data_IF_609540908394
#
_entry.id   IF_609540908394
#
_cell.length_a   1.000
_cell.length_b   1.000
_cell.length_c   1.000
_cell.angle_alpha   90.00
_cell.angle_beta   90.00
_cell.angle_gamma   90.00
#
_symmetry.space_group_name_H-M   'P 1'
#
loop_
_entity.id
_entity.type
_entity.pdbx_description
1 polymer ?
#
# COMPACT_ATOMS: atom_id res chain seq x y z
N UNK A 1 14.57 41.28 23.42
CA UNK A 1 13.76 40.61 22.06
C UNK A 1 12.98 39.25 22.07
N UNK A 2 11.98 38.69 21.97
CA UNK A 2 10.65 38.72 22.16
C UNK A 2 11.36 36.83 21.98
N UNK A 3 11.14 36.37 23.00
CA UNK A 3 10.61 34.96 22.61
C UNK A 3 9.48 34.52 22.93
N UNK A 4 9.36 33.91 21.49
CA UNK A 4 8.07 33.37 20.97
C UNK A 4 7.94 33.69 19.85
N UNK A 5 7.52 32.39 19.27
CA UNK A 5 7.25 31.71 17.88
C UNK A 5 7.36 30.40 17.33
N UNK A 6 8.60 29.79 18.32
CA UNK A 6 8.86 28.36 17.26
C UNK A 6 8.72 27.01 18.10
N UNK A 7 7.65 27.11 19.00
CA UNK A 7 7.21 25.75 20.28
C UNK A 7 5.80 25.22 19.91
N UNK A 8 4.82 25.81 18.85
CA UNK A 8 3.57 25.42 18.65
C UNK A 8 2.94 24.68 17.51
N UNK A 9 4.25 23.55 17.07
CA UNK A 9 4.69 22.56 15.84
C UNK A 9 4.56 21.24 16.46
N UNK A 10 4.94 21.31 17.66
CA UNK A 10 5.01 19.86 17.83
C UNK A 10 3.68 19.20 18.73
N UNK A 11 3.19 19.28 18.93
CA UNK A 11 1.95 18.83 20.18
C UNK A 11 0.60 18.50 19.48
N UNK A 12 0.31 18.11 18.10
CA UNK A 12 -1.15 17.64 17.61
C UNK A 12 -1.12 15.95 17.93
N UNK A 13 -2.17 15.84 19.24
CA UNK A 13 -2.24 14.48 19.18
C UNK A 13 -3.32 14.23 18.17
N UNK A 14 -3.38 13.49 17.04
CA UNK A 14 -4.27 13.15 16.02
C UNK A 14 -5.73 12.72 16.92
N UNK A 15 -6.20 12.91 17.25
CA UNK A 15 -7.50 11.95 18.66
C UNK A 15 -8.29 11.95 17.09
N UNK A 16 -8.24 10.55 16.14
CA UNK A 16 -9.18 10.12 15.66
C UNK A 16 -10.75 10.08 16.56
N UNK A 17 -11.30 11.14 16.82
CA UNK A 17 -12.69 11.19 17.05
C UNK A 17 -13.58 11.02 16.27
N UNK A 18 -13.63 9.44 15.46
CA UNK A 18 -14.81 8.90 14.69
C UNK A 18 -15.77 9.67 15.46
N UNK A 19 -16.48 10.50 14.68
CA UNK A 19 -18.06 11.14 14.77
C UNK A 19 -19.05 9.97 14.52
N UNK A 20 -19.26 9.53 16.05
CA UNK A 20 -20.56 8.92 16.11
C UNK A 20 -21.44 9.91 16.04
N UNK A 21 -22.07 9.49 14.71
CA UNK A 21 -23.78 10.22 14.38
C UNK A 21 -24.64 9.22 14.93
N UNK A 22 -24.76 9.89 16.03
CA UNK A 22 -26.17 9.08 17.30
C UNK A 22 -27.28 8.97 16.03
N UNK A 23 -27.73 8.97 14.89
CA UNK A 23 -28.80 8.15 14.50
C UNK A 23 -29.16 7.12 15.21
N UNK A 24 -29.63 6.63 16.28
CA UNK A 24 -30.17 5.30 17.09
C UNK A 24 -31.00 4.65 15.98
N UNK A 25 -30.26 3.70 14.80
CA UNK A 25 -31.22 2.94 14.46
C UNK A 25 -30.86 1.46 15.35
N UNK A 26 -31.96 1.65 16.17
CA UNK A 26 -31.82 -0.21 16.87
C UNK A 26 -31.72 -1.32 15.86
N UNK A 27 -30.14 -1.64 15.99
CA UNK A 27 -29.42 -2.90 15.61
C UNK A 27 -30.09 -4.15 16.28
N UNK A 28 -31.03 -4.41 16.34
CA UNK A 28 -31.29 -5.74 17.11
C UNK A 28 -32.54 -6.28 16.19
N UNK A 29 -32.00 -6.71 14.79
CA UNK A 29 -32.81 -7.92 14.16
C UNK A 29 -31.79 -7.96 12.56
N UNK A 30 -31.34 -9.54 12.27
CA UNK A 30 -30.39 -9.66 11.47
C UNK A 30 -30.27 -9.05 10.27
N UNK A 31 -29.34 -8.43 9.83
CA UNK A 31 -29.28 -8.29 7.93
C UNK A 31 -29.46 -9.74 7.13
N UNK A 32 -29.69 -9.80 6.17
CA UNK A 32 -30.33 -8.55 5.41
C UNK A 32 -31.64 -7.87 5.86
N UNK A 33 -31.89 -6.82 5.85
CA UNK A 33 -33.24 -6.02 5.78
C UNK A 33 -33.83 -5.73 4.75
N UNK A 34 -35.40 -5.31 4.37
CA UNK A 34 -36.05 -4.74 3.05
C UNK A 34 -35.32 -3.43 2.10
N UNK A 35 -34.19 -2.88 3.08
CA UNK A 35 -33.62 -1.68 2.31
C UNK A 35 -31.90 -1.70 2.53
N UNK A 36 -31.69 -3.32 2.25
CA UNK A 36 -30.54 -3.60 1.89
C UNK A 36 -31.16 -4.74 0.43
N UNK A 37 -29.90 -4.15 -0.84
CA UNK A 37 -30.14 -4.87 -1.65
C UNK A 37 -30.00 -6.39 -1.23
N UNK A 38 -30.45 -7.15 -0.79
CA UNK A 38 -29.21 -8.41 -0.16
C UNK A 38 -27.80 -8.88 -0.40
N UNK A 39 -27.38 -7.35 -0.57
CA UNK A 39 -25.99 -7.96 -1.11
C UNK A 39 -25.13 -7.31 0.35
N UNK A 40 -25.98 -7.31 1.82
CA UNK A 40 -24.89 -6.85 3.11
C UNK A 40 -24.14 -7.77 3.53
N UNK A 41 -23.36 -8.60 2.56
CA UNK A 41 -22.19 -9.67 3.07
C UNK A 41 -20.78 -8.63 3.84
N UNK A 42 -21.73 -8.41 5.31
CA UNK A 42 -20.95 -7.91 6.04
C UNK A 42 -20.00 -8.65 6.67
N UNK A 43 -18.33 -9.12 6.43
CA UNK A 43 -17.67 -10.09 6.98
C UNK A 43 -17.07 -8.31 8.24
N UNK A 44 -16.99 -9.65 9.42
CA UNK A 44 -16.31 -8.86 10.80
C UNK A 44 -15.07 -8.81 9.96
N UNK A 45 -14.21 -7.70 10.86
CA UNK A 45 -12.76 -7.37 10.33
C UNK A 45 -11.68 -8.53 10.98
N UNK A 46 -11.72 -9.68 10.80
CA UNK A 46 -11.07 -10.96 11.34
C UNK A 46 -10.27 -11.37 10.39
N UNK A 47 -9.35 -11.58 11.50
CA UNK A 47 -8.31 -12.49 10.47
C UNK A 47 -8.74 -13.57 9.42
N UNK A 48 -9.70 -14.37 9.37
CA UNK A 48 -10.37 -14.90 8.50
C UNK A 48 -10.98 -14.28 7.28
N UNK A 49 -11.31 -12.75 7.24
CA UNK A 49 -11.65 -12.12 6.08
C UNK A 49 -10.58 -11.86 5.26
N UNK A 50 -9.31 -11.82 5.61
CA UNK A 50 -8.17 -11.69 4.96
C UNK A 50 -8.03 -12.36 3.22
N UNK A 51 -7.63 -11.68 2.70
CA UNK A 51 -7.53 -12.55 1.09
C UNK A 51 -6.18 -12.25 0.66
N UNK A 52 -5.17 -11.52 1.62
CA UNK A 52 -4.34 -11.23 0.75
C UNK A 52 -2.80 -11.64 1.56
N UNK A 53 -1.43 -12.42 1.01
CA UNK A 53 -0.30 -12.24 1.95
C UNK A 53 0.02 -10.79 2.37
N UNK A 54 0.84 -10.54 3.69
CA UNK A 54 0.75 -9.11 4.00
C UNK A 54 2.21 -9.10 4.45
N UNK A 55 2.63 -10.29 4.59
CA UNK A 55 3.53 -10.65 5.50
C UNK A 55 5.43 -10.69 4.72
N UNK A 56 6.08 -10.78 4.62
CA UNK A 56 7.19 -10.77 4.01
C UNK A 56 8.69 -10.87 4.69
N UNK A 57 9.43 -12.01 4.01
CA UNK A 57 11.14 -11.30 4.77
C UNK A 57 11.77 -11.40 3.92
N UNK A 58 12.49 -10.06 3.68
CA UNK A 58 13.75 -9.90 2.94
C UNK A 58 15.32 -9.86 3.37
N UNK A 59 16.27 -10.37 2.59
CA UNK A 59 18.08 -10.28 2.63
C UNK A 59 18.36 -10.20 1.33
N UNK A 60 19.17 -9.27 1.67
CA UNK A 60 20.16 -8.71 0.49
C UNK A 60 21.09 -8.25 0.67
N UNK A 61 21.98 -7.60 0.03
CA UNK A 61 23.76 -6.97 -0.09
C UNK A 61 24.03 -6.92 -0.96
N UNK A 62 25.09 -5.60 -0.78
CA UNK A 62 25.98 -5.30 -2.19
C UNK A 62 26.80 -4.00 -1.25
N UNK A 63 27.46 -3.10 -2.22
CA UNK A 63 28.10 -2.25 -1.84
C UNK A 63 27.91 -1.15 -1.13
N UNK A 64 28.75 -0.62 -0.05
CA UNK A 64 28.51 0.42 1.12
C UNK A 64 29.91 1.39 0.19
N UNK A 65 29.18 2.98 0.49
CA UNK A 65 30.70 3.93 0.59
C UNK A 65 30.12 5.22 1.07
N UNK A 66 31.34 5.65 1.85
CA UNK A 66 31.09 6.85 2.80
C UNK A 66 31.24 7.81 1.35
N UNK A 67 30.19 8.86 1.41
CA UNK A 67 29.66 9.88 0.21
C UNK A 67 30.16 11.59 0.69
N UNK A 68 29.56 11.77 1.75
CA UNK A 68 29.55 12.63 2.30
C UNK A 68 29.86 13.20 3.44
N UNK A 69 31.23 13.07 3.97
CA UNK A 69 31.76 12.85 5.15
C UNK A 69 33.01 13.63 5.09
N UNK A 70 34.11 13.55 6.26
CA UNK A 70 35.31 14.21 6.32
C UNK A 70 36.33 12.84 4.89
N UNK A 71 36.13 11.55 5.03
CA UNK A 71 37.28 10.36 4.43
C UNK A 71 35.81 10.09 3.78
N UNK A 72 36.30 9.95 2.45
CA UNK A 72 35.13 9.34 1.69
C UNK A 72 35.65 8.57 0.62
N UNK A 73 34.25 7.40 0.45
CA UNK A 73 35.06 5.66 -0.42
C UNK A 73 35.38 6.74 -1.52
N UNK A 74 34.59 7.00 -2.13
CA UNK A 74 34.21 7.73 -4.07
C UNK A 74 35.35 9.06 -3.64
N UNK A 75 36.90 8.59 -4.34
CA UNK A 75 37.56 9.95 -4.86
C UNK A 75 37.82 10.05 -6.39
N UNK A 76 38.13 11.05 -7.06
CA UNK A 76 38.31 11.34 -8.47
C UNK A 76 39.38 10.51 -9.10
N UNK A 77 40.07 10.07 -7.87
CA UNK A 77 41.41 8.78 -8.61
C UNK A 77 41.57 7.43 -7.56
N UNK A 78 40.24 7.03 -6.89
CA UNK A 78 40.58 6.06 -6.58
C UNK A 78 38.82 5.32 -5.63
N UNK A 79 38.43 5.10 -6.07
CA UNK A 79 36.96 4.00 -5.35
C UNK A 79 37.50 3.18 -4.42
N UNK A 80 37.32 2.87 -3.02
CA UNK A 80 37.30 2.50 -2.31
C UNK A 80 35.89 1.54 -1.91
N UNK A 81 36.15 0.42 -1.85
CA UNK A 81 34.72 -0.49 -2.04
C UNK A 81 34.20 -0.78 -0.91
N UNK A 82 33.38 -0.56 0.17
CA UNK A 82 33.06 -1.55 1.29
C UNK A 82 31.78 -2.48 0.87
N UNK A 83 31.26 -3.03 1.76
CA UNK A 83 30.04 -3.85 1.41
C UNK A 83 28.87 -3.68 2.74
N UNK A 84 27.16 -4.06 2.70
CA UNK A 84 26.47 -4.59 3.28
C UNK A 84 25.20 -5.63 3.03
N UNK A 85 24.73 -6.13 4.53
CA UNK A 85 24.25 -6.91 4.51
C UNK A 85 22.94 -6.68 5.26
N UNK A 86 21.72 -7.02 4.55
CA UNK A 86 20.29 -6.44 5.13
C UNK A 86 19.46 -8.08 5.74
N UNK A 87 19.05 -7.90 6.51
CA UNK A 87 17.32 -8.83 6.61
C UNK A 87 16.34 -7.77 7.38
N UNK A 88 15.65 -8.22 6.81
CA UNK A 88 14.14 -7.41 6.80
C UNK A 88 13.26 -7.98 7.21
N UNK A 89 12.31 -8.22 8.20
CA UNK A 89 10.64 -8.20 8.27
C UNK A 89 9.94 -7.47 8.19
N UNK A 90 8.57 -7.50 6.62
CA UNK A 90 8.04 -5.94 5.94
C UNK A 90 6.59 -6.86 6.44
N UNK A 91 6.14 -6.01 6.66
CA UNK A 91 4.39 -5.59 6.90
C UNK A 91 3.48 -5.11 5.83
N UNK A 92 3.22 -5.63 4.71
CA UNK A 92 2.17 -4.34 4.10
C UNK A 92 0.98 -4.17 5.35
N UNK A 93 0.94 -2.73 5.13
CA UNK A 93 -0.54 -2.24 5.78
C UNK A 93 -1.64 -1.89 4.52
N UNK A 94 -1.31 -1.47 3.57
CA UNK A 94 -2.19 -1.60 2.61
C UNK A 94 -1.58 -1.89 1.24
N UNK A 95 -2.44 -1.81 -0.02
CA UNK A 95 -1.57 -2.05 -1.33
C UNK A 95 -0.19 -0.88 -1.73
N UNK A 96 -0.38 0.09 -1.13
CA UNK A 96 0.66 1.56 -1.29
C UNK A 96 1.33 1.15 0.05
N UNK A 97 1.50 1.10 1.52
CA UNK A 97 2.07 1.33 2.40
C UNK A 97 2.66 0.02 2.88
N UNK A 98 3.69 -0.22 3.11
CA UNK A 98 4.22 -1.25 4.36
C UNK A 98 5.43 -0.59 5.17
N UNK A 99 5.41 -1.57 6.08
CA UNK A 99 6.28 -1.06 7.52
C UNK A 99 7.27 -2.14 7.75
N UNK A 100 8.86 -1.75 7.58
CA UNK A 100 9.71 -2.71 7.83
C UNK A 100 10.36 -2.71 8.96
N UNK A 101 10.42 -3.58 9.88
CA UNK A 101 11.91 -3.26 10.73
C UNK A 101 13.24 -4.12 10.07
N UNK A 102 14.39 -3.86 9.84
CA UNK A 102 15.52 -4.00 8.87
C UNK A 102 16.39 -3.97 9.68
N UNK A 103 17.69 -5.06 9.89
CA UNK A 103 18.86 -5.64 10.35
C UNK A 103 19.66 -5.24 9.39
N UNK A 104 20.45 -4.51 9.37
CA UNK A 104 21.65 -3.99 8.41
C UNK A 104 22.89 -4.24 9.09
N UNK A 105 23.89 -4.93 8.27
CA UNK A 105 25.30 -5.11 8.83
C UNK A 105 26.04 -4.89 7.95
N UNK A 106 27.55 -3.92 7.70
CA UNK A 106 28.60 -3.42 6.61
C UNK A 106 29.51 -2.90 7.13
N UNK A 107 30.95 -2.61 6.13
CA UNK A 107 32.01 -2.31 6.21
C UNK A 107 32.09 -1.27 5.03
N UNK A 108 32.34 -0.17 5.60
CA UNK A 108 32.81 0.89 4.30
C UNK A 108 34.13 1.39 4.47
N UNK A 109 35.06 1.71 3.81
CA UNK A 109 36.67 2.01 3.79
C UNK A 109 36.48 3.13 3.04
N UNK A 110 37.54 3.91 3.36
CA UNK A 110 37.65 5.08 3.11
C UNK A 110 38.91 5.98 3.33
N UNK A 111 39.29 6.66 2.31
CA UNK A 111 40.46 7.37 2.48
C UNK A 111 40.53 8.99 2.72
N UNK A 112 41.17 9.57 3.68
CA UNK A 112 41.02 11.44 3.40
C UNK A 112 42.80 11.85 3.35
N UNK A 113 42.85 12.72 3.26
CA UNK A 113 44.33 13.37 2.76
C UNK A 113 44.33 15.36 3.57
N UNK A 114 45.11 15.18 4.79
CA UNK A 114 45.22 16.52 5.11
C UNK A 114 45.86 17.25 4.20
N UNK A 115 45.31 18.76 4.25
CA UNK A 115 46.47 19.66 3.66
C UNK A 115 47.63 19.57 3.83
N UNK A 116 48.65 19.54 2.97
CA UNK A 116 50.16 19.88 2.86
C UNK A 116 50.46 19.31 1.69
N UNK A 117 51.85 19.49 2.46
CA UNK A 117 53.10 19.97 0.06
C UNK A 117 52.65 18.36 -0.22
N UNK A 118 51.80 18.81 -1.65
CA UNK A 118 51.78 17.99 -2.97
C UNK A 118 52.95 16.36 -2.58
N UNK A 119 52.89 15.17 -2.34
CA UNK A 119 53.80 14.40 -3.01
C UNK A 119 54.31 14.02 -1.48
N UNK A 120 54.15 14.31 -0.42
CA UNK A 120 54.18 13.71 0.82
C UNK A 120 53.68 12.18 0.93
N UNK A 121 53.85 11.18 1.27
CA UNK A 121 53.33 10.06 1.78
C UNK A 121 52.23 10.44 2.99
N UNK A 122 52.98 11.01 3.87
CA UNK A 122 52.27 11.46 5.18
C UNK A 122 51.35 12.35 5.26
N UNK A 123 49.97 11.71 5.72
CA UNK A 123 48.76 12.67 5.86
C UNK A 123 47.86 12.09 5.35
N UNK A 124 48.00 11.05 4.17
CA UNK A 124 46.88 10.10 3.51
C UNK A 124 46.43 8.58 4.99
N UNK A 125 45.20 9.28 4.96
CA UNK A 125 45.07 8.28 6.34
C UNK A 125 43.80 6.95 5.53
N UNK A 126 44.05 6.24 5.50
CA UNK A 126 42.46 4.96 5.30
C UNK A 126 41.97 4.40 6.39
N UNK A 127 40.45 5.27 6.56
CA UNK A 127 39.74 4.02 7.72
C UNK A 127 38.75 2.91 6.87
N UNK A 128 38.48 2.52 8.12
CA UNK A 128 37.80 1.20 7.85
C UNK A 128 36.62 1.22 8.93
N UNK A 129 35.02 1.58 8.54
CA UNK A 129 34.17 1.49 9.30
C UNK A 129 33.26 0.47 9.26
N UNK A 130 33.32 -0.12 10.24
CA UNK A 130 32.24 -1.34 10.48
C UNK A 130 30.77 -1.14 11.56
N UNK A 131 29.76 -1.58 10.80
CA UNK A 131 28.50 -0.90 11.29
C UNK A 131 27.32 -1.97 11.32
N UNK A 132 26.82 -1.69 12.18
CA UNK A 132 25.54 -2.52 12.70
C UNK A 132 24.23 -1.69 13.18
N UNK A 133 23.39 -2.17 12.15
CA UNK A 133 21.88 -0.53 11.93
C UNK A 133 21.00 -1.46 12.74
N UNK A 134 19.94 -1.07 13.43
CA UNK A 134 18.03 -1.52 13.43
C UNK A 134 17.77 -0.16 13.40
N UNK A 135 16.60 -0.39 12.04
CA UNK A 135 15.66 0.23 11.92
C UNK A 135 14.13 0.32 11.62
N UNK A 136 13.55 0.60 12.19
CA UNK A 136 11.96 1.05 11.77
C UNK A 136 11.88 1.71 10.17
N UNK A 137 11.52 1.36 9.21
CA UNK A 137 11.02 1.58 7.76
C UNK A 137 9.79 1.42 7.38
N UNK A 138 9.44 2.89 6.59
CA UNK A 138 7.83 2.78 5.79
C UNK A 138 8.62 2.73 4.35
N UNK A 139 7.67 1.67 3.69
CA UNK A 139 7.59 1.60 2.31
C UNK A 139 6.66 1.97 1.95
N UNK A 140 6.81 2.77 0.61
CA UNK A 140 6.05 3.69 0.00
C UNK A 140 5.93 2.87 -1.32
N UNK A 141 5.08 1.75 -1.93
CA UNK A 141 4.79 1.73 -3.33
C UNK A 141 3.83 2.56 -4.43
N UNK A 142 5.42 3.50 -4.91
CA UNK A 142 4.64 4.42 -5.68
C UNK A 142 3.88 3.61 -7.17
N UNK A 143 4.42 2.93 -7.52
CA UNK A 143 4.02 1.73 -8.78
C UNK A 143 2.26 2.24 -8.27
N UNK A 144 1.90 1.35 -7.37
CA UNK A 144 0.17 0.89 -6.64
C UNK A 144 -0.06 2.56 -6.46
N UNK A 145 0.32 3.55 -6.06
CA UNK A 145 0.09 5.20 -5.64
C UNK A 145 -0.30 5.96 -7.24
N UNK A 146 0.51 5.78 -7.78
CA UNK A 146 0.30 6.34 -8.84
C UNK A 146 -0.31 6.23 -10.23
N UNK A 147 -1.06 4.31 -10.17
CA UNK A 147 -1.38 3.45 -11.26
C UNK A 147 -2.64 4.24 -11.84
N UNK A 148 -2.78 4.51 -12.68
CA UNK A 148 -3.63 4.59 -13.53
C UNK A 148 -4.70 3.86 -13.74
N UNK A 149 -5.97 4.46 -13.83
CA UNK A 149 -7.35 3.93 -13.47
C UNK A 149 -7.44 2.43 -14.69
N UNK A 150 -7.37 2.84 -15.64
CA UNK A 150 -7.23 2.57 -17.38
C UNK A 150 -5.90 1.46 -17.38
N UNK A 151 -5.31 1.81 -16.73
CA UNK A 151 -4.25 0.40 -17.04
C UNK A 151 -4.40 -1.02 -16.49
N UNK A 152 -4.93 -2.03 -17.42
CA UNK A 152 -5.32 -3.24 -17.03
C UNK A 152 -3.77 -3.93 -17.33
N UNK A 153 -2.59 -3.74 -17.42
CA UNK A 153 -1.30 -4.44 -17.97
C UNK A 153 -1.59 -5.21 -16.53
N UNK A 154 -0.97 -6.64 -16.26
CA UNK A 154 -0.35 -7.05 -14.64
C UNK A 154 0.88 -6.37 -14.46
N UNK A 155 1.42 -5.56 -13.55
CA UNK A 155 2.61 -5.35 -13.51
C UNK A 155 3.24 -6.05 -12.54
N UNK A 156 5.04 -6.04 -13.35
CA UNK A 156 5.78 -7.15 -12.74
C UNK A 156 6.25 -6.50 -11.91
N UNK A 157 6.91 -4.91 -12.48
CA UNK A 157 7.98 -4.18 -11.53
C UNK A 157 6.88 -3.37 -11.04
N UNK A 158 7.58 -2.98 -9.43
CA UNK A 158 6.86 -1.60 -8.42
C UNK A 158 7.98 -0.82 -8.36
N UNK A 159 7.82 0.49 -8.24
CA UNK A 159 9.14 1.32 -7.91
C UNK A 159 8.89 1.75 -6.68
N UNK A 160 9.43 1.98 -5.51
CA UNK A 160 9.18 2.08 -3.87
C UNK A 160 10.26 3.07 -3.28
N UNK A 161 9.79 4.01 -2.27
CA UNK A 161 10.40 4.77 -1.63
C UNK A 161 10.50 4.24 -0.42
N UNK A 162 11.62 4.55 0.67
CA UNK A 162 12.11 4.60 1.64
C UNK A 162 12.02 4.99 2.75
N UNK A 163 11.73 5.12 3.68
CA UNK A 163 12.48 6.21 4.83
C UNK A 163 12.13 5.62 6.36
N UNK A 164 13.17 6.23 7.19
CA UNK A 164 13.28 5.23 8.32
C UNK A 164 14.19 5.85 9.12
N UNK A 165 13.95 5.56 10.59
CA UNK A 165 14.85 6.19 11.37
C UNK A 165 15.61 4.56 12.37
N UNK A 166 16.34 4.60 13.21
CA UNK A 166 16.88 3.88 13.62
C UNK A 166 18.13 4.11 14.83
N UNK A 167 18.60 2.89 15.35
CA UNK A 167 19.72 2.58 16.23
C UNK A 167 21.11 2.39 15.44
N UNK A 168 22.35 2.66 15.36
CA UNK A 168 23.12 2.65 14.77
C UNK A 168 24.79 2.60 15.68
N UNK A 169 25.17 1.13 15.40
CA UNK A 169 26.37 1.01 16.43
C UNK A 169 27.35 0.88 15.37
N UNK A 170 28.61 1.21 15.68
CA UNK A 170 29.76 1.59 14.86
C UNK A 170 31.32 0.99 15.40
N UNK A 171 32.29 0.85 14.70
CA UNK A 171 33.27 0.48 15.05
C UNK A 171 34.72 1.06 13.79
N UNK A 172 35.47 2.25 14.33
CA UNK A 172 36.24 2.89 13.10
C UNK A 172 37.29 2.92 13.40
N UNK A 173 38.23 2.14 12.57
CA UNK A 173 40.06 2.38 12.64
C UNK A 173 40.62 2.99 11.35
N UNK A 174 41.24 4.24 11.87
CA UNK A 174 41.93 4.59 11.42
C UNK A 174 43.77 4.26 11.20
N UNK A 175 43.76 4.32 10.21
CA UNK A 175 45.51 3.71 10.02
C UNK A 175 46.00 5.19 8.85
N UNK A 176 47.35 5.80 9.08
CA UNK A 176 48.00 6.77 8.20
C UNK A 176 49.55 5.82 7.92
N UNK A 177 49.87 6.32 6.78
CA UNK A 177 51.14 6.02 5.98
C UNK A 177 52.53 6.23 6.77
N UNK A 178 52.36 6.74 7.87
CA UNK A 178 53.47 7.49 8.26
C UNK A 178 53.49 7.05 9.98
N UNK A 179 53.68 5.72 9.71
CA UNK A 179 53.31 4.87 11.00
C UNK A 179 54.62 5.19 11.90
N UNK A 180 55.58 6.13 11.88
CA UNK A 180 56.93 5.83 12.67
C UNK A 180 57.04 7.20 13.35
N UNK A 181 55.72 8.10 12.68
CA UNK A 181 56.24 9.38 13.99
C UNK A 181 56.05 9.21 15.20
N UNK A 182 56.30 9.05 15.78
CA UNK A 182 56.60 9.48 17.31
C UNK A 182 56.66 11.14 17.68
N UNK A 183 55.02 11.40 17.66
CA UNK A 183 55.06 13.19 17.97
C UNK A 183 54.02 12.87 19.45
N UNK A 184 54.11 12.96 20.54
CA UNK A 184 53.67 12.72 21.72
C UNK A 184 52.90 13.91 21.73
N UNK A 185 52.72 14.52 20.96
CA UNK A 185 51.83 15.64 21.03
C UNK A 185 51.34 16.53 19.63
N UNK A 186 50.04 16.18 19.35
CA UNK A 186 49.27 14.90 19.56
C UNK A 186 49.61 14.22 19.18
N UNK A 187 49.34 13.03 19.66
CA UNK A 187 49.42 11.36 19.50
C UNK A 187 47.92 10.67 18.94
N UNK A 188 48.41 10.91 17.74
CA UNK A 188 46.98 10.48 16.66
C UNK A 188 47.21 9.21 16.07
N UNK A 189 47.52 8.24 15.85
CA UNK A 189 47.29 6.80 14.91
C UNK A 189 47.83 5.55 15.50
N UNK A 190 47.05 4.10 15.56
CA UNK A 190 45.98 4.38 14.73
C UNK A 190 44.79 4.73 16.39
N UNK A 191 44.25 5.32 15.61
CA UNK A 191 42.72 5.72 16.03
C UNK A 191 41.53 4.87 16.13
N UNK A 192 41.07 4.68 16.87
CA UNK A 192 39.75 3.64 17.33
C UNK A 192 38.89 4.52 17.65
N UNK A 193 37.06 4.49 16.95
CA UNK A 193 35.98 4.85 17.60
C UNK A 193 34.91 4.05 17.78
N UNK A 194 34.54 3.90 18.81
CA UNK A 194 33.41 2.72 19.06
C UNK A 194 32.31 3.41 19.86
N UNK A 195 31.13 3.34 18.68
CA UNK A 195 29.70 3.86 19.29
C UNK A 195 29.24 2.71 19.46
N UNK A 196 28.44 2.11 20.75
CA UNK A 196 27.75 1.29 21.23
C UNK A 196 26.27 1.40 20.35
N UNK A 197 25.47 0.89 20.27
CA UNK A 197 23.83 0.64 20.32
C UNK A 197 23.31 1.63 21.43
N UNK A 198 22.88 2.84 21.22
CA UNK A 198 21.92 3.52 22.29
C UNK A 198 21.59 4.62 21.88
N UNK A 199 20.20 4.65 22.63
CA UNK A 199 19.25 5.54 21.96
C UNK A 199 20.23 6.96 21.72
N UNK A 200 20.96 6.97 22.22
CA UNK A 200 21.75 8.35 21.75
C UNK A 200 22.51 7.95 20.29
N UNK A 201 22.81 7.20 20.17
CA UNK A 201 23.12 6.56 18.27
C UNK A 201 21.92 6.64 17.33
N UNK A 202 20.87 7.53 17.14
CA UNK A 202 20.03 7.55 16.36
C UNK A 202 20.22 8.46 15.19
N UNK A 203 19.81 7.17 13.81
CA UNK A 203 20.16 7.33 12.52
C UNK A 203 19.16 7.76 11.81
N UNK A 204 18.93 8.65 10.72
CA UNK A 204 17.90 7.86 10.18
C UNK A 204 18.65 7.49 8.07
N UNK A 205 17.39 6.95 7.75
CA UNK A 205 18.20 6.24 6.20
C UNK A 205 16.54 7.09 5.30
N UNK A 206 16.79 6.86 4.17
CA UNK A 206 16.49 7.17 2.81
C UNK A 206 16.62 6.46 1.36
N UNK A 207 15.67 5.81 1.04
CA UNK A 207 15.92 5.38 -0.57
C UNK A 207 15.21 5.45 -1.24
N UNK A 208 15.27 4.48 -2.44
CA UNK A 208 14.71 4.36 -3.50
C UNK A 208 14.68 2.69 -3.99
N UNK A 209 13.64 2.46 -4.20
CA UNK A 209 13.82 0.19 -4.16
C UNK A 209 13.16 0.12 -5.56
N UNK A 210 13.44 -0.73 -6.39
CA UNK A 210 13.16 -1.57 -7.59
C UNK A 210 12.38 -2.87 -7.38
N UNK A 211 11.11 -3.26 -7.19
CA UNK A 211 11.02 -4.80 -6.40
C UNK A 211 10.78 -5.08 -8.28
N UNK A 212 10.81 -6.39 -8.60
CA UNK A 212 10.45 -7.48 -9.40
C UNK A 212 9.65 -8.46 -8.87
N UNK A 213 8.45 -8.71 -9.31
CA UNK A 213 7.82 -9.89 -8.54
C UNK A 213 7.85 -10.90 -9.70
N UNK A 214 7.93 -12.32 -9.32
CA UNK A 214 9.68 -13.34 -9.91
C UNK A 214 8.23 -14.13 -10.04
N UNK A 215 7.58 -14.35 -8.38
CA UNK A 215 6.79 -15.38 -8.42
C UNK A 215 5.64 -14.97 -7.64
N UNK A 216 4.79 -16.59 -7.22
CA UNK A 216 4.40 -15.94 -6.03
C UNK A 216 4.41 -16.07 -5.05
N UNK A 217 5.72 -16.28 -4.94
CA UNK A 217 6.46 -16.89 -3.07
C UNK A 217 7.94 -15.82 -3.38
N UNK A 218 8.18 -15.35 -4.40
CA UNK A 218 9.33 -13.99 -4.45
C UNK A 218 9.53 -13.54 -5.31
N UNK A 219 10.02 -12.33 -4.54
CA UNK A 219 10.41 -10.86 -5.50
C UNK A 219 11.78 -10.78 -5.27
N UNK A 220 12.12 -9.94 -6.44
CA UNK A 220 13.69 -9.50 -6.55
C UNK A 220 13.88 -8.11 -6.09
N UNK A 221 14.91 -7.52 -5.53
CA UNK A 221 14.47 -6.20 -5.29
C UNK A 221 16.36 -5.72 -5.26
N UNK A 222 16.57 -4.69 -6.24
CA UNK A 222 17.28 -3.61 -6.51
C UNK A 222 16.73 -2.62 -5.20
N UNK A 223 18.14 -2.25 -4.37
CA UNK A 223 17.61 -1.14 -3.31
C UNK A 223 18.84 -0.19 -3.12
N UNK A 224 18.50 1.34 -3.02
CA UNK A 224 19.53 2.39 -2.67
C UNK A 224 19.30 2.73 -1.27
N UNK A 225 19.77 3.16 -0.39
CA UNK A 225 19.95 3.85 0.41
C UNK A 225 20.95 4.49 1.28
N UNK A 226 20.58 6.05 1.19
CA UNK A 226 21.33 7.37 1.88
C UNK A 226 20.87 6.82 3.45
N UNK A 227 22.03 6.58 4.52
CA UNK A 227 22.20 6.97 5.59
C UNK A 227 22.60 7.95 6.11
N UNK A 228 22.14 8.85 6.86
CA UNK A 228 22.26 10.08 7.98
C UNK A 228 22.48 9.63 8.90
N UNK A 229 23.74 9.30 9.18
CA UNK A 229 24.36 9.01 10.69
C UNK A 229 24.18 10.02 11.87
N UNK A 230 23.65 11.40 12.05
CA UNK A 230 23.90 12.03 12.57
C UNK A 230 25.26 12.58 13.27
N UNK A 231 25.89 11.31 13.47
CA UNK A 231 27.55 11.28 13.88
C UNK A 231 28.66 11.57 12.84
N UNK A 232 29.22 12.35 13.79
CA UNK A 232 30.39 13.29 12.65
C UNK A 232 31.72 12.21 12.74
N UNK A 233 31.80 10.94 13.73
CA UNK A 233 33.06 9.88 14.15
C UNK A 233 32.60 8.89 13.34
N UNK A 234 31.34 8.60 12.32
CA UNK A 234 31.27 7.46 11.65
C UNK A 234 32.14 7.40 10.18
N UNK A 235 32.74 8.10 9.36
CA UNK A 235 33.76 7.78 8.77
C UNK A 235 35.13 7.42 9.47
N UNK A 236 35.19 7.51 10.78
CA UNK A 236 36.34 7.23 10.77
C UNK A 236 37.50 7.84 11.12
N UNK A 237 37.22 9.40 10.88
CA UNK A 237 38.24 10.40 11.04
C UNK A 237 38.75 10.69 12.60
N UNK A 238 38.13 10.09 13.36
CA UNK A 238 38.57 9.79 14.79
C UNK A 238 38.05 10.99 15.61
N UNK A 239 38.22 11.33 17.08
CA UNK A 239 37.37 11.94 17.95
C UNK A 239 36.93 12.89 17.73
N UNK A 240 36.24 13.91 18.24
CA UNK A 240 36.06 15.36 17.86
C UNK A 240 37.38 15.98 17.81
N UNK A 241 37.56 16.81 17.01
CA UNK A 241 39.04 18.00 17.16
C UNK A 241 40.49 17.23 16.46
N UNK A 242 40.44 16.42 15.92
CA UNK A 242 41.25 15.79 15.26
C UNK A 242 41.36 16.02 13.63
N UNK A 243 42.60 16.00 13.22
CA UNK A 243 42.75 17.45 11.65
C UNK A 243 41.51 16.13 11.09
N UNK A 244 41.39 15.22 10.71
CA UNK A 244 40.97 14.03 9.94
C UNK A 244 38.96 14.63 9.83
N UNK A 245 39.09 14.82 11.31
CA UNK A 245 37.20 14.91 11.38
C UNK A 245 37.04 16.43 11.49
N UNK A 246 38.11 17.09 10.95
CA UNK A 246 38.02 18.81 10.94
C UNK A 246 37.96 18.91 9.34
N UNK A 247 38.08 18.08 8.46
CA UNK A 247 37.91 18.18 6.83
C UNK A 247 36.98 19.33 6.42
N UNK A 248 36.12 18.64 7.12
CA UNK A 248 34.68 19.65 6.55
C UNK A 248 33.99 20.25 8.00
N UNK A 249 33.10 21.07 7.50
CA UNK A 249 32.32 21.61 8.63
C UNK A 249 31.11 20.61 9.03
N UNK A 250 30.67 19.87 7.95
CA UNK A 250 29.50 18.72 8.56
C UNK A 250 29.64 17.99 10.12
N UNK A 251 28.47 17.78 10.25
CA UNK A 251 28.61 17.32 12.12
C UNK A 251 27.56 16.02 11.65
N UNK A 252 27.81 15.66 10.41
CA UNK A 252 27.20 13.88 10.00
C UNK A 252 28.05 13.36 9.04
N UNK A 253 28.23 12.28 9.20
CA UNK A 253 29.16 11.61 7.72
C UNK A 253 28.15 10.56 7.68
N UNK A 254 27.85 10.67 6.12
CA UNK A 254 26.97 10.03 5.51
C UNK A 254 27.16 8.58 4.36
N UNK A 255 26.58 7.88 4.71
CA UNK A 255 27.30 6.49 3.91
C UNK A 255 26.06 6.18 2.74
N UNK A 256 26.55 5.78 1.79
CA UNK A 256 24.97 5.41 0.62
C UNK A 256 25.61 3.38 0.55
N UNK A 257 24.19 3.10 0.34
CA UNK A 257 24.22 1.85 0.68
C UNK A 257 23.32 1.38 -1.27
N UNK A 258 24.04 0.24 -1.55
CA UNK A 258 22.97 0.40 -2.95
C UNK A 258 23.42 -1.42 -2.74
N UNK A 259 22.18 -2.55 -2.91
CA UNK A 259 22.09 -3.51 -2.70
C UNK A 259 21.37 -4.60 -3.41
N UNK A 260 21.36 -5.82 -3.49
CA UNK A 260 20.79 -6.71 -4.58
C UNK A 260 20.27 -7.69 -3.17
N UNK A 261 18.96 -7.57 -3.56
CA UNK A 261 17.95 -9.25 -2.73
C UNK A 261 16.84 -9.77 -2.89
N UNK A 262 16.06 -10.30 -1.92
CA UNK A 262 15.14 -11.70 -2.73
C UNK A 262 14.35 -11.34 -1.65
N UNK A 263 12.93 -10.99 -1.79
CA UNK A 263 12.00 -11.13 -0.91
C UNK A 263 10.72 -12.25 -0.77
N UNK A 264 10.98 -12.87 0.13
CA UNK A 264 9.98 -14.58 0.54
C UNK A 264 8.55 -13.84 1.05
N UNK A 265 7.59 -13.82 0.35
CA UNK A 265 6.07 -13.72 0.70
C UNK A 265 5.90 -14.51 1.67
N UNK A 266 5.26 -14.58 2.63
CA UNK A 266 4.54 -15.53 3.46
C UNK A 266 3.05 -15.50 3.81
N UNK A 267 2.58 -16.70 4.00
CA UNK A 267 1.50 -16.91 4.00
C UNK A 267 0.40 -17.54 3.52
N UNK A 268 -0.88 -17.58 3.51
CA UNK A 268 -1.31 -18.92 2.89
C UNK A 268 -2.27 -18.59 1.69
N UNK A 269 -2.57 -17.15 1.35
CA UNK A 269 -3.13 -16.71 0.16
C UNK A 269 -2.46 -16.79 -0.86
N UNK A 270 -2.84 -16.70 -2.17
CA UNK A 270 -2.29 -16.95 -3.72
C UNK A 270 -1.50 -15.67 -3.72
N UNK A 271 -2.37 -14.31 -3.32
CA UNK A 271 -1.40 -13.05 -3.99
C UNK A 271 -1.23 -12.20 -2.45
N UNK A 272 0.12 -11.49 -2.78
CA UNK A 272 0.61 -10.56 -1.67
C UNK A 272 0.07 -9.25 -2.12
N UNK A 273 -0.40 -8.56 -1.03
CA UNK A 273 -1.04 -7.40 -0.88
C UNK A 273 -0.35 -6.07 -1.86
N UNK A 274 0.99 -6.17 -1.57
CA UNK A 274 1.93 -5.17 -2.58
C UNK A 274 1.72 -5.38 -3.68
N UNK A 275 1.44 -6.46 -4.60
CA UNK A 275 1.25 -6.63 -5.97
C UNK A 275 -0.30 -6.56 -6.46
N UNK A 276 -1.09 -6.18 -5.72
CA UNK A 276 -2.93 -6.31 -6.12
C UNK A 276 -3.24 -5.15 -6.26
N UNK A 277 -3.78 -5.17 -7.32
CA UNK A 277 -4.71 -3.82 -7.21
C UNK A 277 -6.03 -3.26 -7.00
N UNK A 278 -6.46 -2.93 -5.93
CA UNK A 278 -7.94 -3.05 -5.33
C UNK A 278 -9.00 -2.21 -6.67
N UNK A 279 -8.72 -1.17 -7.69
CA UNK A 279 -9.57 -1.18 -8.52
C UNK A 279 -9.95 -2.74 -9.49
N UNK A 280 -9.19 -2.88 -9.58
CA UNK A 280 -8.85 -4.45 -10.34
C UNK A 280 -10.39 -5.20 -10.00
N UNK A 281 -10.48 -5.71 -9.33
CA UNK A 281 -11.72 -6.40 -8.61
C UNK A 281 -13.34 -5.12 -8.60
N UNK A 282 -13.26 -4.32 -8.48
CA UNK A 282 -14.41 -3.27 -8.34
C UNK A 282 -14.45 -3.24 -10.19
N UNK A 283 -13.56 -2.88 -11.13
CA UNK A 283 -13.90 -2.93 -12.79
C UNK A 283 -14.06 -4.35 -13.29
N UNK A 284 -13.70 -5.63 -12.68
CA UNK A 284 -14.24 -6.80 -12.96
C UNK A 284 -15.85 -6.81 -12.47
N UNK A 285 -15.76 -6.35 -11.19
CA UNK A 285 -17.51 -6.58 -11.37
C UNK A 285 -17.98 -5.57 -11.80
N UNK A 286 -17.77 -4.61 -11.88
CA UNK A 286 -18.65 -4.03 -12.68
C UNK A 286 -18.58 -4.04 -14.35
N UNK A 287 -17.71 -4.69 -15.01
CA UNK A 287 -18.09 -4.95 -16.26
C UNK A 287 -18.86 -6.37 -16.13
N UNK A 288 -18.86 -7.36 -15.30
CA UNK A 288 -19.39 -8.28 -14.86
C UNK A 288 -21.04 -8.29 -14.86
N UNK A 289 -21.27 -7.29 -14.44
CA UNK A 289 -22.85 -6.75 -14.37
C UNK A 289 -23.34 -5.90 -15.56
N UNK A 290 -22.23 -5.15 -16.37
CA UNK A 290 -22.86 -4.38 -17.68
C UNK A 290 -23.44 -5.44 -18.32
N UNK A 291 -22.24 -6.43 -18.37
CA UNK A 291 -22.19 -7.44 -19.45
C UNK A 291 -23.45 -8.82 -19.26
N UNK A 292 -23.70 -8.67 -17.99
CA UNK A 292 -24.82 -9.63 -17.44
C UNK A 292 -26.22 -9.42 -18.37
N UNK A 293 -25.89 -9.43 -19.14
CA UNK A 293 -27.23 -9.41 -20.05
C UNK A 293 -28.81 -9.24 -18.82
N UNK A 294 -29.20 -8.37 -18.88
CA UNK A 294 -30.57 -8.46 -18.32
C UNK A 294 -31.75 -9.39 -18.48
N UNK A 295 -31.85 -10.77 -19.09
CA UNK A 295 -32.20 -11.85 -19.61
C UNK A 295 -33.73 -11.19 -18.48
N UNK A 296 -34.38 -10.24 -19.14
CA UNK A 296 -35.82 -9.84 -18.35
C UNK A 296 -36.86 -10.81 -19.22
N UNK A 297 -37.14 -12.23 -18.17
CA UNK A 297 -37.68 -13.18 -18.61
C UNK A 297 -39.43 -11.78 -18.37
N UNK A 298 -40.08 -11.83 -19.67
CA UNK A 298 -41.14 -11.80 -20.09
C UNK A 298 -41.79 -12.96 -20.43
N UNK A 299 -42.83 -13.11 -19.63
CA UNK A 299 -43.86 -13.82 -19.18
C UNK A 299 -43.33 -15.08 -19.02
N UNK A 300 -42.82 -15.32 -17.66
CA UNK A 300 -41.91 -17.22 -17.46
C UNK A 300 -43.54 -18.01 -16.99
N UNK A 301 -44.34 -17.49 -17.00
CA UNK A 301 -45.58 -18.56 -16.82
C UNK A 301 -45.97 -18.71 -17.99
N UNK A 302 -45.84 -17.97 -18.87
CA UNK A 302 -46.62 -17.96 -19.83
C UNK A 302 -48.38 -17.36 -20.20
N UNK A 303 -48.99 -17.26 -20.94
CA UNK A 303 -50.48 -16.88 -21.29
C UNK A 303 -51.39 -18.02 -21.29
N UNK A 304 -51.59 -18.64 -20.60
CA UNK A 304 -52.77 -19.71 -20.28
C UNK A 304 -54.34 -19.85 -21.25
N UNK A 305 -54.83 -18.99 -21.00
CA UNK A 305 -56.06 -18.36 -21.84
C UNK A 305 -55.75 -18.15 -23.13
N UNK A 306 -54.58 -17.12 -23.18
CA UNK A 306 -54.37 -16.58 -24.84
C UNK A 306 -55.12 -15.10 -25.22
N UNK A 307 -55.15 -14.44 -23.80
CA UNK A 307 -56.20 -13.24 -23.85
C UNK A 307 -54.85 -12.07 -24.00
N UNK A 308 -53.73 -12.55 -24.38
CA UNK A 308 -52.74 -11.71 -24.67
C UNK A 308 -51.74 -10.76 -23.51
N UNK A 309 -52.32 -11.24 -22.44
CA UNK A 309 -51.73 -10.31 -21.19
C UNK A 309 -51.04 -12.00 -20.25
N UNK A 310 -49.83 -11.93 -19.82
CA UNK A 310 -49.06 -13.09 -19.33
C UNK A 310 -49.60 -13.31 -17.95
N UNK A 311 -49.88 -14.45 -17.71
CA UNK A 311 -50.39 -15.13 -16.42
C UNK A 311 -49.23 -14.74 -15.15
N UNK A 312 -48.26 -13.91 -15.20
CA UNK A 312 -47.40 -13.09 -14.11
C UNK A 312 -47.98 -11.48 -14.34
N UNK A 313 -48.42 -11.14 -14.68
CA UNK A 313 -49.74 -9.37 -14.82
C UNK A 313 -50.69 -10.30 -14.93
N UNK A 314 -51.54 -10.49 -15.64
CA UNK A 314 -52.54 -11.28 -15.74
C UNK A 314 -53.42 -11.12 -14.41
N UNK A 315 -54.86 -10.67 -14.27
CA UNK A 315 -55.55 -10.96 -12.65
C UNK A 315 -56.59 -11.31 -12.72
N UNK A 316 -57.10 -11.98 -14.11
CA UNK A 316 -57.96 -12.69 -14.60
C UNK A 316 -57.51 -14.11 -15.26
N UNK A 317 -56.81 -14.96 -14.71
CA UNK A 317 -56.20 -16.20 -15.56
C UNK A 317 -57.09 -17.47 -16.23
N UNK A 318 -57.96 -16.89 -16.68
CA UNK A 318 -59.27 -17.56 -16.98
C UNK A 318 -60.05 -16.86 -18.08
N UNK A 319 -60.05 -15.69 -18.43
CA UNK A 319 -60.32 -14.96 -19.60
C UNK A 319 -61.16 -16.04 -20.54
N UNK A 320 -62.52 -15.82 -21.03
CA UNK A 320 -63.03 -16.98 -22.15
C UNK A 320 -61.77 -16.26 -23.47
N UNK A 321 -62.23 -17.28 -24.13
CA UNK A 321 -61.43 -17.00 -25.57
C UNK A 321 -61.97 -16.10 -26.39
N UNK A 322 -61.83 -15.02 -26.77
CA UNK A 322 -62.36 -14.22 -27.64
C UNK A 322 -62.94 -12.81 -26.84
N UNK A 323 -62.89 -13.03 -25.58
CA UNK A 323 -63.15 -11.64 -24.79
C UNK A 323 -61.96 -10.76 -25.14
N UNK A 324 -62.45 -9.46 -25.50
CA UNK A 324 -61.93 -8.41 -25.17
C UNK A 324 -61.73 -7.97 -23.67
N UNK A 325 -60.17 -7.71 -23.57
CA UNK A 325 -59.45 -7.57 -22.39
C UNK A 325 -58.67 -6.35 -21.89
N UNK A 326 -58.65 -5.43 -20.89
CA UNK A 326 -57.91 -4.65 -20.41
C UNK A 326 -56.57 -4.77 -20.30
N UNK A 327 -55.43 -3.98 -19.78
CA UNK A 327 -54.25 -4.59 -20.11
C UNK A 327 -53.62 -4.96 -18.62
N UNK A 328 -54.80 -5.35 -17.80
CA UNK A 328 -54.60 -6.69 -16.49
C UNK A 328 -54.80 -7.89 -16.74
N UNK A 329 -55.40 -8.18 -18.27
CA UNK A 329 -55.86 -9.57 -18.80
C UNK A 329 -57.82 -9.69 -17.93
N UNK A 330 -58.26 -8.94 -17.73
CA UNK A 330 -59.80 -8.42 -17.23
C UNK A 330 -60.34 -8.61 -18.29
N UNK A 331 -61.50 -9.48 -18.48
CA UNK A 331 -62.58 -9.26 -19.88
C UNK A 331 -63.26 -7.67 -19.08
N UNK A 332 -63.52 -7.07 -20.62
CA UNK A 332 -64.08 -6.13 -20.74
C UNK A 332 -65.63 -5.98 -20.24
N UNK A 333 -66.62 -4.91 -19.47
CA UNK A 333 -67.52 -4.85 -19.14
C UNK A 333 -68.16 -3.42 -19.01
N UNK A 334 -68.16 -2.99 -20.24
CA UNK A 334 -68.28 -1.58 -20.50
C UNK A 334 -69.48 -0.77 -19.95
N UNK A 335 -70.78 -1.82 -19.57
CA UNK A 335 -71.71 -0.81 -18.66
C UNK A 335 -71.91 -1.49 -16.96
N UNK A 336 -70.78 -2.37 -16.64
CA UNK A 336 -70.89 -2.81 -15.40
C UNK A 336 -72.23 -3.60 -14.84
N UNK A 337 -72.90 -4.34 -15.49
CA UNK A 337 -73.64 -4.95 -15.37
C UNK A 337 -73.88 -6.10 -14.75
N UNK A 338 -72.45 -6.81 -15.17
CA UNK A 338 -72.02 -7.89 -14.63
C UNK A 338 -71.79 -9.29 -15.52
N UNK A 339 -72.37 -9.08 -16.90
CA UNK A 339 -71.74 -9.50 -18.23
C UNK A 339 -71.02 -9.07 -18.95
N UNK A 340 -70.34 -9.57 -19.44
CA UNK A 340 -68.64 -9.42 -20.16
C UNK A 340 -69.52 -9.22 -21.74
N UNK A 341 -68.72 -8.33 -22.17
CA UNK A 341 -69.32 -7.08 -23.62
C UNK A 341 -68.85 -8.66 -24.51
N UNK A 342 -68.84 -9.84 -24.21
CA UNK A 342 -68.67 -11.27 -25.56
C UNK A 342 -70.14 -11.74 -25.33
N UNK A 343 -70.91 -12.11 -23.94
CA UNK A 343 -72.02 -12.64 -23.66
C UNK A 343 -73.31 -11.66 -23.62
N UNK A 344 -72.61 -10.06 -23.63
CA UNK A 344 -74.27 -8.88 -23.54
C UNK A 344 -74.40 -8.59 -24.68
N UNK A 345 -75.66 -8.55 -25.11
CA UNK A 345 -76.10 -8.34 -26.12
C UNK A 345 -76.54 -6.61 -26.37
N UNK A 346 -76.29 -6.09 -25.36
CA UNK A 346 -76.78 -4.83 -25.09
C UNK A 346 -75.71 -3.96 -24.53
N UNK A 347 -74.12 -3.91 -24.90
CA UNK A 347 -73.20 -3.40 -24.08
C UNK A 347 -73.20 -1.91 -23.63
N UNK A 348 -73.98 -1.62 -23.95
CA UNK A 348 -73.58 -0.02 -23.42
C UNK A 348 -74.87 0.57 -22.66
N UNK A 349 -75.69 -0.55 -22.33
CA UNK A 349 -77.21 -0.18 -21.60
C UNK A 349 -77.54 -1.15 -20.72
N UNK A 350 -77.11 -1.26 -19.03
CA UNK A 350 -77.06 -2.48 -17.84
C UNK A 350 -78.29 -3.12 -18.15
N UNK A 351 -78.31 -4.43 -18.01
CA UNK A 351 -79.73 -5.57 -17.66
C UNK A 351 -79.15 -6.28 -16.93
N UNK A 352 -80.42 -7.45 -16.51
CA UNK A 352 -80.62 -8.72 -15.69
C UNK A 352 -79.00 -9.63 -16.76
N UNK A 353 -78.59 -10.81 -15.87
CA UNK A 353 -77.60 -11.73 -16.57
C UNK A 353 -78.84 -12.29 -16.99
N UNK A 354 -79.81 -12.53 -16.39
CA UNK A 354 -80.80 -13.68 -17.00
C UNK A 354 -81.42 -13.04 -18.84
N UNK A 355 -81.45 -12.07 -19.12
CA UNK A 355 -81.58 -11.07 -19.86
C UNK A 355 -79.85 -10.88 -20.54
N UNK A 356 -79.05 -11.48 -20.74
CA UNK A 356 -77.94 -11.49 -21.60
C UNK A 356 -77.69 -10.01 -21.89
N UNK A 357 -77.99 -9.03 -20.43
CA UNK A 357 -77.24 -8.29 -20.30
C UNK A 357 -78.07 -7.06 -21.00
N UNK A 358 -79.40 -7.10 -20.95
CA UNK A 358 -80.32 -6.29 -21.95
C UNK A 358 -81.10 -5.95 -20.89
N UNK A 359 -81.42 -4.86 -20.64
CA UNK A 359 -82.86 -4.13 -20.38
C UNK A 359 -84.22 -5.21 -20.11
N UNK A 360 -84.79 -5.35 -18.96
CA UNK A 360 -85.88 -6.16 -19.18
C UNK A 360 -87.24 -5.02 -19.27
N UNK A 361 -87.92 -4.74 -20.10
CA UNK A 361 -88.82 -3.48 -20.29
C UNK A 361 -89.72 -3.15 -19.02
#
# INVERSE_FOLDING_TARGET
MKLGLLLLATTLPIAAFAQSSSTTVNSSTEYPNTFSSGSANVQPFDNKARRFRDWSISVGGGAAFMVHSDLKSLRKDKTNWGYNAYVSIDKQISHTFGLSLMYTRGETKQTGQLTGAAGVAAGVATATTQFDQLALIGDINFSNLLRRVDNHSPYRWAFHGYMGIGLQAFRTSLHDNNENRWNDNPKRIPSFVRQPMDIGSVYYQGGLGLKYNVSKLIDVEARTMYIISGDDEFDGGGPAYTAYNMLNDRKSDNAWTVSLGVSFKLGKHLSHLAWHDPLQEAYYRASVLENAATDLVVCEKGDADNDGVCDDWDRQLDTPAGARVDGAGVALDMDLDGVIDLYDKCVTVPGPVENNGCPTK
#
